data_IF_186912555312
#
_entry.id   IF_186912555312
#
_cell.length_a   1.000
_cell.length_b   1.000
_cell.length_c   1.000
_cell.angle_alpha   90.00
_cell.angle_beta   90.00
_cell.angle_gamma   90.00
#
_symmetry.space_group_name_H-M   'P 1'
#
loop_
_entity.id
_entity.type
_entity.pdbx_description
1 polymer ?
#
# COMPACT_ATOMS: atom_id res chain seq x y z
N UNK A 1 44.04 -20.51 -22.85
CA UNK A 1 44.19 -20.15 -21.44
C UNK A 1 43.05 -19.66 -20.76
N UNK A 2 41.96 -18.50 -21.94
CA UNK A 2 41.21 -17.59 -21.17
C UNK A 2 39.48 -18.72 -21.32
N UNK A 3 39.61 -19.74 -22.35
CA UNK A 3 37.97 -20.14 -22.51
C UNK A 3 38.21 -21.27 -21.81
N UNK A 4 39.26 -21.61 -21.19
CA UNK A 4 39.24 -22.93 -19.94
C UNK A 4 38.66 -22.49 -18.62
N UNK A 5 39.31 -21.01 -18.38
CA UNK A 5 38.52 -20.64 -17.24
C UNK A 5 37.19 -20.03 -17.61
N UNK A 6 36.70 -19.30 -18.55
CA UNK A 6 35.51 -19.13 -18.55
C UNK A 6 34.42 -20.28 -18.52
N UNK A 7 34.54 -21.57 -19.21
CA UNK A 7 33.85 -22.63 -19.16
C UNK A 7 33.95 -23.29 -17.56
N UNK A 8 34.82 -23.54 -16.90
CA UNK A 8 35.12 -23.90 -15.77
C UNK A 8 34.44 -22.96 -14.40
N UNK A 9 34.45 -21.38 -14.75
CA UNK A 9 33.36 -20.71 -14.15
C UNK A 9 31.66 -20.75 -14.54
N UNK A 10 31.37 -21.45 -15.71
CA UNK A 10 30.11 -21.63 -16.34
C UNK A 10 29.66 -22.97 -15.88
N UNK A 11 30.69 -23.57 -15.69
CA UNK A 11 30.45 -25.27 -14.99
C UNK A 11 29.99 -25.09 -13.42
N UNK A 12 30.69 -24.56 -12.50
CA UNK A 12 30.17 -24.32 -11.58
C UNK A 12 29.09 -23.58 -11.46
N UNK A 13 28.79 -22.96 -11.92
CA UNK A 13 27.55 -21.84 -11.78
C UNK A 13 26.09 -22.83 -12.23
N UNK A 14 26.25 -23.43 -12.96
CA UNK A 14 25.56 -24.45 -13.12
C UNK A 14 25.61 -25.92 -12.72
N UNK A 15 26.62 -26.07 -11.61
CA UNK A 15 26.30 -27.05 -10.70
C UNK A 15 25.30 -26.28 -9.41
N UNK A 16 26.00 -25.24 -9.34
CA UNK A 16 25.05 -24.61 -7.95
C UNK A 16 23.50 -24.56 -8.21
N UNK A 17 23.47 -24.43 -8.91
CA UNK A 17 22.00 -23.92 -9.60
C UNK A 17 21.50 -25.72 -9.53
N UNK A 18 22.03 -26.50 -9.71
CA UNK A 18 21.28 -27.71 -9.67
C UNK A 18 20.97 -28.31 -8.19
N UNK A 19 22.64 -27.89 -7.56
CA UNK A 19 22.28 -28.17 -6.31
C UNK A 19 21.17 -27.32 -5.33
N UNK A 20 20.77 -26.02 -5.69
CA UNK A 20 19.94 -24.90 -5.49
C UNK A 20 18.66 -25.52 -5.41
N UNK A 21 18.18 -26.15 -6.77
CA UNK A 21 16.97 -26.83 -7.23
C UNK A 21 16.49 -28.24 -6.31
N UNK A 22 17.69 -29.27 -6.33
CA UNK A 22 17.62 -30.51 -4.90
C UNK A 22 17.44 -30.23 -3.85
N UNK A 23 17.80 -28.86 -2.91
CA UNK A 23 17.73 -28.41 -1.66
C UNK A 23 16.46 -27.73 -2.08
N UNK A 24 15.33 -26.98 -2.74
CA UNK A 24 14.27 -26.34 -2.65
C UNK A 24 13.07 -27.55 -3.24
N UNK A 25 13.23 -28.14 -4.18
CA UNK A 25 12.50 -29.74 -3.89
C UNK A 25 12.33 -30.86 -2.95
N UNK A 26 13.59 -30.85 -2.35
CA UNK A 26 13.77 -31.30 -1.09
C UNK A 26 12.84 -31.17 0.10
N UNK A 27 12.84 -29.21 0.28
CA UNK A 27 12.05 -28.71 1.32
C UNK A 27 10.58 -28.80 0.96
N UNK A 28 10.07 -28.94 -1.11
CA UNK A 28 8.91 -28.90 -1.57
C UNK A 28 8.16 -30.41 -0.83
N UNK A 29 9.32 -31.57 -0.97
CA UNK A 29 8.89 -32.83 -0.13
C UNK A 29 8.06 -32.86 0.92
N UNK A 30 9.18 -32.15 1.72
CA UNK A 30 8.81 -31.98 3.25
C UNK A 30 7.59 -31.03 3.45
N UNK A 31 7.04 -30.20 2.52
CA UNK A 31 5.82 -29.30 2.74
C UNK A 31 4.95 -30.15 2.23
N UNK A 32 4.73 -30.82 1.34
CA UNK A 32 4.08 -31.68 0.53
C UNK A 32 3.08 -33.05 1.62
N UNK A 33 4.10 -33.34 2.40
CA UNK A 33 4.03 -34.88 2.83
C UNK A 33 3.98 -34.41 4.45
N UNK A 34 4.38 -33.69 5.26
CA UNK A 34 4.34 -33.08 6.30
C UNK A 34 4.22 -31.61 6.68
N UNK A 35 3.67 -31.00 5.59
CA UNK A 35 2.96 -30.26 5.67
C UNK A 35 3.99 -28.46 6.55
N UNK A 36 3.29 -27.26 6.51
CA UNK A 36 3.93 -25.94 6.88
C UNK A 36 4.80 -25.72 8.15
N UNK A 37 4.57 -26.74 8.96
CA UNK A 37 4.97 -26.88 10.28
C UNK A 37 6.21 -27.53 10.92
N UNK A 38 6.20 -28.33 10.18
CA UNK A 38 7.65 -29.47 9.87
C UNK A 38 8.48 -28.53 8.75
N UNK A 39 8.44 -28.01 8.27
CA UNK A 39 9.21 -26.77 7.10
C UNK A 39 9.81 -26.00 8.17
N UNK A 40 9.20 -24.73 9.38
CA UNK A 40 9.00 -23.87 9.86
C UNK A 40 10.28 -24.80 10.94
N UNK A 41 10.57 -25.84 11.23
CA UNK A 41 10.54 -26.65 12.22
C UNK A 41 12.45 -26.87 11.37
N UNK A 42 12.28 -27.52 10.31
CA UNK A 42 13.57 -27.69 9.14
C UNK A 42 14.44 -26.36 9.02
N UNK A 43 13.60 -25.74 8.61
CA UNK A 43 14.74 -24.66 8.70
C UNK A 43 15.00 -23.41 9.74
N UNK A 44 14.64 -24.00 10.72
CA UNK A 44 14.91 -23.25 12.28
C UNK A 44 15.82 -24.36 12.94
N UNK A 45 16.24 -25.41 12.39
CA UNK A 45 17.62 -26.73 12.60
C UNK A 45 18.28 -26.05 11.90
N UNK A 46 18.01 -25.79 10.07
CA UNK A 46 19.44 -25.67 9.69
C UNK A 46 20.07 -24.39 9.98
N UNK A 47 19.31 -23.33 10.52
CA UNK A 47 19.71 -21.27 10.48
C UNK A 47 20.77 -21.94 12.19
N UNK A 48 20.35 -23.02 12.98
CA UNK A 48 21.10 -23.23 14.13
C UNK A 48 22.31 -24.04 13.86
N UNK A 49 22.31 -24.72 12.43
CA UNK A 49 23.16 -25.57 12.27
C UNK A 49 24.40 -24.67 11.63
N UNK A 50 23.90 -23.83 10.81
CA UNK A 50 25.05 -22.65 10.29
C UNK A 50 25.55 -21.72 11.04
N UNK A 51 24.74 -21.51 11.93
CA UNK A 51 25.47 -20.30 13.11
C UNK A 51 26.30 -21.59 14.30
N UNK A 52 26.31 -22.72 14.31
CA UNK A 52 27.46 -23.13 14.67
C UNK A 52 28.40 -23.92 13.91
N UNK A 53 28.39 -23.67 12.80
CA UNK A 53 29.32 -24.24 11.54
C UNK A 53 30.14 -22.43 11.71
N UNK A 54 30.10 -21.07 12.12
CA UNK A 54 30.21 -19.79 11.99
C UNK A 54 30.00 -19.26 11.06
N UNK A 55 28.85 -19.68 10.21
CA UNK A 55 27.80 -19.02 8.64
C UNK A 55 26.85 -18.09 9.55
N UNK A 56 27.41 -17.57 10.13
CA UNK A 56 25.96 -16.05 10.20
C UNK A 56 25.24 -15.72 9.43
N UNK A 57 24.00 -16.07 9.32
CA UNK A 57 22.72 -15.74 8.26
C UNK A 57 22.40 -14.23 8.56
N UNK A 58 22.34 -12.89 7.82
CA UNK A 58 22.02 -11.76 8.60
C UNK A 58 20.78 -11.64 8.57
N UNK A 59 19.93 -11.60 9.89
CA UNK A 59 18.80 -10.79 9.99
C UNK A 59 18.15 -10.36 9.45
N UNK A 60 17.12 -10.72 8.26
CA UNK A 60 16.14 -10.04 7.30
C UNK A 60 15.00 -9.91 7.60
N UNK A 61 14.55 -8.79 8.48
CA UNK A 61 13.08 -8.43 8.48
C UNK A 61 12.65 -8.15 7.38
N UNK A 62 13.34 -8.67 5.92
CA UNK A 62 12.29 -8.40 4.87
C UNK A 62 11.89 -9.44 4.81
N UNK A 63 10.54 -10.14 4.59
CA UNK A 63 9.65 -10.95 4.00
C UNK A 63 9.57 -10.60 2.26
N UNK A 64 10.15 -11.59 1.59
CA UNK A 64 9.53 -11.73 -0.26
C UNK A 64 8.54 -10.43 -0.51
N UNK A 65 9.15 -9.96 -1.65
CA UNK A 65 8.12 -8.87 -2.19
C UNK A 65 7.01 -9.19 -3.06
N UNK A 66 6.05 -10.14 -2.08
CA UNK A 66 5.15 -10.32 -2.68
C UNK A 66 3.74 -9.93 -1.63
N UNK A 67 2.97 -10.28 -1.68
CA UNK A 67 1.65 -9.90 -1.41
C UNK A 67 1.74 -10.88 0.23
N UNK A 68 1.74 -10.40 1.58
CA UNK A 68 1.80 -10.95 2.65
C UNK A 68 0.11 -11.83 2.90
N UNK A 69 -0.78 -11.74 2.20
CA UNK A 69 -2.12 -12.25 2.09
C UNK A 69 -2.20 -12.99 0.65
N UNK A 70 -2.37 -14.28 0.42
CA UNK A 70 -2.57 -15.15 -0.21
C UNK A 70 -4.23 -14.84 -1.45
N UNK A 71 -4.01 -15.18 -2.52
CA UNK A 71 -5.28 -15.01 -3.16
C UNK A 71 -6.37 -15.67 -2.21
N UNK A 72 -5.98 -17.19 -1.62
CA UNK A 72 -6.81 -18.05 -1.70
C UNK A 72 -7.21 -17.77 0.09
N UNK A 73 -6.62 -16.70 0.95
CA UNK A 73 -7.11 -16.30 1.84
C UNK A 73 -7.63 -15.19 1.97
N UNK A 74 -8.05 -14.67 0.52
CA UNK A 74 -8.30 -13.13 0.64
C UNK A 74 -9.97 -13.25 0.75
N UNK A 75 -10.86 -12.61 1.66
CA UNK A 75 -11.83 -12.83 1.86
C UNK A 75 -12.72 -12.01 0.53
N UNK A 76 -14.07 -11.93 0.25
CA UNK A 76 -15.03 -11.94 -0.64
C UNK A 76 -14.46 -10.02 -0.60
N UNK A 77 -14.73 -9.54 -1.67
CA UNK A 77 -14.74 -7.86 -1.43
C UNK A 77 -16.41 -7.31 -1.19
N UNK A 78 -16.84 -6.75 -0.01
CA UNK A 78 -17.82 -6.74 1.02
C UNK A 78 -19.34 -5.70 -0.36
N UNK A 79 -18.58 -4.62 -0.92
CA UNK A 79 -18.94 -3.91 -1.63
C UNK A 79 -18.88 -4.14 -3.45
N UNK A 80 -20.07 -2.84 -3.96
CA UNK A 80 -20.01 -2.86 -5.34
C UNK A 80 -18.88 -2.31 -5.69
N UNK A 81 -17.84 -2.77 -6.61
CA UNK A 81 -16.70 -2.07 -7.01
C UNK A 81 -16.98 -1.55 -8.14
N UNK A 82 -17.76 -1.76 -8.62
CA UNK A 82 -18.31 -0.52 -10.18
C UNK A 82 -18.95 0.71 -9.33
N UNK A 83 -19.80 0.92 -8.51
CA UNK A 83 -20.20 2.51 -7.73
C UNK A 83 -19.36 2.69 -7.50
N UNK A 84 -18.42 1.80 -6.23
CA UNK A 84 -16.79 2.64 -5.45
C UNK A 84 -15.90 3.34 -6.71
N UNK A 85 -15.68 2.47 -7.91
CA UNK A 85 -15.18 2.94 -8.54
C UNK A 85 -15.56 4.56 -9.10
N UNK A 86 -17.01 4.74 -9.76
CA UNK A 86 -17.76 5.69 -10.00
C UNK A 86 -17.37 6.92 -9.00
N UNK A 87 -17.71 6.64 -7.61
CA UNK A 87 -17.73 7.23 -6.69
C UNK A 87 -16.23 8.11 -6.37
N UNK A 88 -15.18 7.42 -6.04
CA UNK A 88 -13.52 7.47 -6.46
C UNK A 88 -13.45 8.37 -7.54
N UNK A 89 -13.86 8.35 -8.52
CA UNK A 89 -13.54 9.12 -9.91
C UNK A 89 -14.10 10.27 -9.83
N UNK A 90 -15.01 10.39 -8.98
CA UNK A 90 -15.71 12.24 -9.25
C UNK A 90 -14.69 12.73 -7.72
N UNK A 91 -14.92 12.25 -6.42
CA UNK A 91 -13.58 12.41 -5.65
C UNK A 91 -12.65 12.67 -6.34
N UNK A 92 -11.47 12.01 -6.95
CA UNK A 92 -10.56 12.36 -7.33
C UNK A 92 -10.93 13.29 -8.48
N UNK A 93 -12.02 13.52 -9.31
CA UNK A 93 -12.11 15.09 -10.45
C UNK A 93 -12.38 16.03 -9.20
N UNK A 94 -13.33 16.10 -8.32
CA UNK A 94 -13.27 17.18 -7.36
C UNK A 94 -11.78 17.59 -6.90
N UNK A 95 -10.93 16.73 -6.03
CA UNK A 95 -10.07 17.30 -5.97
C UNK A 95 -9.29 17.90 -6.99
N UNK A 96 -8.68 17.04 -8.06
CA UNK A 96 -7.99 17.57 -8.94
C UNK A 96 -8.53 19.06 -9.48
N UNK A 97 -9.74 19.44 -9.55
CA UNK A 97 -10.41 20.86 -9.86
C UNK A 97 -10.33 21.89 -9.09
N UNK A 98 -10.34 21.52 -7.62
CA UNK A 98 -10.34 22.35 -6.68
C UNK A 98 -8.54 22.52 -6.20
N UNK A 99 -7.66 21.98 -6.29
CA UNK A 99 -6.41 22.42 -6.55
C UNK A 99 -6.10 23.33 -7.93
N UNK A 100 -6.38 22.66 -8.79
CA UNK A 100 -6.43 23.79 -10.56
C UNK A 100 -6.59 24.54 -10.47
N UNK A 101 -8.16 25.01 -10.03
CA UNK A 101 -8.36 26.47 -10.14
C UNK A 101 -8.40 27.17 -8.63
N UNK A 102 -7.55 26.59 -7.70
CA UNK A 102 -7.21 27.36 -6.87
C UNK A 102 -5.95 27.66 -7.19
N UNK A 103 -5.06 27.53 -8.51
CA UNK A 103 -3.94 28.24 -8.64
C UNK A 103 -3.65 28.71 -10.08
N UNK A 104 -5.26 28.93 -10.81
CA UNK A 104 -5.73 29.95 -11.52
C UNK A 104 -6.22 31.19 -11.09
N UNK A 105 -7.01 31.06 -10.26
CA UNK A 105 -7.42 31.95 -9.27
C UNK A 105 -6.24 32.67 -8.57
N UNK A 106 -5.49 31.82 -8.11
CA UNK A 106 -4.54 32.90 -6.98
C UNK A 106 -3.20 32.01 -7.38
N UNK A 107 -2.49 32.56 -8.27
CA UNK A 107 -1.04 31.96 -8.73
C UNK A 107 -0.08 31.58 -7.33
N UNK A 108 0.44 30.70 -7.24
CA UNK A 108 1.17 30.00 -6.21
C UNK A 108 0.90 29.86 -4.45
N UNK A 109 -0.72 29.78 -4.73
CA UNK A 109 -1.00 29.32 -3.36
C UNK A 109 -1.10 27.41 -3.32
N UNK A 110 -0.92 26.60 -4.23
CA UNK A 110 -0.31 25.82 -4.30
C UNK A 110 -1.17 24.52 -3.77
N UNK A 111 -0.72 23.27 -3.84
CA UNK A 111 -1.49 22.08 -3.06
C UNK A 111 -1.55 21.03 -4.27
N UNK A 112 -1.46 19.66 -3.53
CA UNK A 112 -1.26 18.43 -4.13
C UNK A 112 -2.08 17.66 -5.04
N UNK A 113 -2.03 17.32 -5.96
CA UNK A 113 -2.89 16.37 -6.95
C UNK A 113 -2.44 14.69 -6.62
N UNK A 114 -0.88 14.63 -7.20
CA UNK A 114 -0.43 12.94 -6.99
C UNK A 114 -0.74 12.50 -5.71
N UNK A 115 -0.58 13.31 -4.52
CA UNK A 115 -0.54 12.16 -3.14
C UNK A 115 -1.92 11.94 -2.88
N UNK A 116 -3.04 12.19 -3.15
CA UNK A 116 -4.15 11.87 -3.33
C UNK A 116 -4.27 10.54 -4.43
N UNK A 117 -4.14 11.25 -5.40
CA UNK A 117 -4.29 10.03 -6.52
C UNK A 117 -3.68 8.72 -6.45
N UNK A 118 -2.75 9.05 -5.45
CA UNK A 118 -1.80 7.38 -4.97
C UNK A 118 -2.72 6.72 -3.58
N UNK A 119 -3.05 7.65 -2.55
CA UNK A 119 -4.02 7.05 -1.88
C UNK A 119 -5.09 6.69 -2.14
N UNK A 120 -6.06 7.32 -3.38
CA UNK A 120 -7.89 7.47 -3.05
C UNK A 120 -8.19 5.93 -2.59
N UNK A 121 -7.82 4.76 -3.44
CA UNK A 121 -8.31 3.37 -3.28
C UNK A 121 -8.60 3.43 -2.13
N UNK A 122 -7.30 3.06 -1.44
CA UNK A 122 -6.80 3.44 0.21
C UNK A 122 -7.98 3.52 1.23
N UNK A 123 -8.40 5.03 1.21
CA UNK A 123 -8.73 5.97 1.45
C UNK A 123 -10.31 5.36 1.03
N UNK A 124 -10.77 5.30 0.12
CA UNK A 124 -11.90 5.04 -0.32
C UNK A 124 -12.84 3.48 0.46
N UNK A 125 -11.47 2.24 0.30
CA UNK A 125 -11.80 1.11 1.00
C UNK A 125 -12.40 1.76 2.93
N UNK A 126 -10.89 2.24 3.11
CA UNK A 126 -11.52 2.70 4.44
C UNK A 126 -12.78 3.44 4.72
N UNK A 127 -13.39 4.06 4.02
CA UNK A 127 -14.65 5.51 3.95
C UNK A 127 -15.74 4.21 4.11
N UNK A 128 -15.63 3.41 3.11
CA UNK A 128 -16.82 2.99 2.88
C UNK A 128 -16.88 1.43 3.70
N UNK A 129 -15.88 1.15 4.43
CA UNK A 129 -15.66 -0.35 4.81
C UNK A 129 -15.63 -0.51 6.18
N UNK A 130 -15.00 0.58 6.48
CA UNK A 130 -13.95 0.83 7.73
C UNK A 130 -13.91 1.68 8.97
N UNK A 131 -13.93 2.77 8.69
CA UNK A 131 -13.67 4.42 9.43
C UNK A 131 -15.06 4.08 9.84
N UNK A 132 -15.16 4.46 11.19
CA UNK A 132 -16.07 4.62 12.03
C UNK A 132 -16.48 6.34 11.88
N UNK A 133 -17.78 7.11 12.22
CA UNK A 133 -18.01 7.67 12.39
C UNK A 133 -18.57 8.45 14.17
N UNK A 134 -18.25 9.88 14.43
CA UNK A 134 -18.46 9.76 16.06
C UNK A 134 -20.02 9.25 16.74
N UNK A 135 -20.68 8.84 15.82
CA UNK A 135 -21.99 8.02 16.48
C UNK A 135 -22.04 6.31 16.66
N UNK A 136 -20.82 6.28 16.33
CA UNK A 136 -20.47 4.57 16.58
C UNK A 136 -21.06 4.34 17.87
N UNK A 137 -21.07 2.63 18.41
CA UNK A 137 -21.37 2.57 19.39
C UNK A 137 -20.23 3.09 20.65
N UNK A 138 -19.31 2.35 19.95
CA UNK A 138 -17.64 2.76 20.96
C UNK A 138 -17.14 3.86 20.85
N UNK A 139 -17.44 4.94 20.21
CA UNK A 139 -16.98 6.28 19.91
C UNK A 139 -16.46 5.64 17.99
N UNK A 140 -16.08 7.14 17.56
CA UNK A 140 -15.63 7.37 16.18
C UNK A 140 -14.20 7.01 15.92
N UNK A 141 -13.21 6.51 14.99
CA UNK A 141 -12.30 5.78 14.76
C UNK A 141 -11.58 7.12 14.60
N UNK A 142 -10.50 7.44 15.37
CA UNK A 142 -9.33 8.45 15.16
C UNK A 142 -8.23 8.31 13.67
N UNK A 143 -8.87 8.89 12.83
CA UNK A 143 -7.79 9.15 11.25
C UNK A 143 -7.10 9.69 11.70
N UNK A 144 -5.31 9.82 11.07
CA UNK A 144 -4.36 10.58 10.97
C UNK A 144 -4.03 10.85 9.27
N UNK A 145 -5.10 11.55 9.19
CA UNK A 145 -5.27 11.49 7.61
C UNK A 145 -3.32 12.58 7.11
N UNK A 146 -3.16 11.52 5.86
CA UNK A 146 -1.73 12.28 5.31
C UNK A 146 -2.32 13.83 4.79
N UNK A 147 -1.70 14.68 5.71
CA UNK A 147 -1.62 16.73 5.04
C UNK A 147 -1.83 16.59 3.67
N UNK A 148 -0.90 16.65 2.89
CA UNK A 148 -0.75 16.59 1.55
C UNK A 148 -2.20 15.77 0.73
N UNK A 149 -2.73 14.86 0.98
CA UNK A 149 -4.26 14.21 0.82
C UNK A 149 -5.57 15.11 1.26
N UNK A 150 -5.26 16.15 1.94
CA UNK A 150 -6.11 17.26 2.01
C UNK A 150 -7.15 17.47 0.77
N UNK A 151 -6.69 17.88 0.12
CA UNK A 151 -8.12 17.84 -1.45
C UNK A 151 -8.36 16.71 -1.57
N UNK A 152 -8.22 15.57 -1.02
CA UNK A 152 -9.45 14.50 -1.58
C UNK A 152 -10.14 14.51 -0.27
N UNK A 153 -9.93 14.75 1.13
CA UNK A 153 -10.83 15.11 2.26
C UNK A 153 -11.63 15.55 1.59
N UNK A 154 -12.00 17.23 1.62
CA UNK A 154 -13.07 17.64 0.91
C UNK A 154 -13.36 17.64 -0.14
N UNK A 155 -12.96 16.76 -1.17
CA UNK A 155 -13.54 16.55 -2.50
C UNK A 155 -14.81 15.13 -2.21
N UNK A 156 -14.62 14.49 -0.93
CA UNK A 156 -15.09 13.84 -0.93
C UNK A 156 -16.53 14.35 0.28
N UNK A 157 -15.98 15.28 1.43
CA UNK A 157 -17.02 15.85 2.29
C UNK A 157 -18.24 16.86 1.08
N UNK A 158 -17.41 17.43 0.16
CA UNK A 158 -18.22 18.06 -0.70
C UNK A 158 -18.93 17.33 -1.54
N UNK A 159 -18.93 16.48 -2.10
CA UNK A 159 -19.85 15.03 -2.44
C UNK A 159 -20.52 14.49 -1.52
N UNK A 160 -20.61 14.39 -0.37
CA UNK A 160 -21.08 14.01 0.70
C UNK A 160 -22.23 15.42 1.48
N UNK A 161 -22.32 16.11 0.87
CA UNK A 161 -22.88 17.55 1.12
C UNK A 161 -22.09 18.17 2.20
N UNK A 162 -21.48 17.60 2.78
CA UNK A 162 -20.69 18.60 4.63
C UNK A 162 -20.14 19.92 4.12
N UNK A 163 -19.54 20.06 3.13
CA UNK A 163 -18.96 21.30 2.08
C UNK A 163 -19.72 21.69 1.15
N UNK A 164 -19.88 23.17 1.53
CA UNK A 164 -20.54 23.92 0.44
C UNK A 164 -19.28 24.35 -0.85
N UNK A 165 -19.97 24.22 -2.22
CA UNK A 165 -19.16 24.60 -3.44
C UNK A 165 -18.43 26.13 -3.05
N UNK A 166 -18.53 26.80 -2.32
CA UNK A 166 -17.91 27.98 -2.25
C UNK A 166 -16.76 27.90 -1.33
N UNK A 167 -17.12 26.75 -0.28
CA UNK A 167 -15.92 26.67 0.23
C UNK A 167 -14.79 26.06 -0.54
N UNK A 168 -14.86 25.05 -1.18
CA UNK A 168 -14.29 24.37 -2.01
C UNK A 168 -13.57 25.40 -2.95
N UNK A 169 -14.21 26.47 -3.77
CA UNK A 169 -13.69 27.30 -4.28
C UNK A 169 -12.62 28.40 -4.01
N UNK A 170 -12.86 28.37 -2.18
CA UNK A 170 -12.29 28.95 -1.56
C UNK A 170 -10.98 28.36 -0.70
N UNK A 171 -10.72 27.16 -1.14
CA UNK A 171 -9.60 25.76 -1.17
C UNK A 171 -8.16 27.27 -0.49
N UNK A 172 -7.25 26.87 0.40
CA UNK A 172 -6.62 27.98 1.00
C UNK A 172 -6.85 29.20 1.12
N UNK A 173 -7.70 29.43 1.09
CA UNK A 173 -8.41 31.36 1.17
C UNK A 173 -9.23 31.28 1.83
N UNK A 174 -8.92 31.01 3.12
CA UNK A 174 -9.71 30.82 4.48
C UNK A 174 -10.84 32.24 5.13
N UNK A 175 -9.90 33.09 4.82
CA UNK A 175 -10.41 34.52 5.14
C UNK A 175 -11.15 35.46 3.81
N UNK A 176 -11.57 34.24 2.95
CA UNK A 176 -12.87 34.92 2.07
C UNK A 176 -14.40 34.95 2.51
N UNK A 177 -15.03 35.60 1.92
CA UNK A 177 -16.54 36.13 1.75
C UNK A 177 -16.78 34.15 1.58
N UNK A 178 -17.71 34.12 2.56
CA UNK A 178 -18.56 32.62 2.77
C UNK A 178 -17.70 31.89 3.32
N UNK A 179 -16.08 31.97 4.32
CA UNK A 179 -15.30 30.64 4.43
C UNK A 179 -14.50 30.02 3.33
N UNK A 180 -13.65 29.40 3.82
CA UNK A 180 -12.58 28.55 3.06
C UNK A 180 -12.15 27.25 3.72
N UNK A 181 -10.97 26.92 3.07
CA UNK A 181 -10.86 25.03 3.23
C UNK A 181 -9.07 25.58 3.83
N UNK A 182 -8.95 25.31 4.46
CA UNK A 182 -7.69 25.10 5.47
C UNK A 182 -6.64 24.52 4.19
N UNK A 183 -5.27 24.29 4.50
CA UNK A 183 -4.49 23.61 3.72
C UNK A 183 -4.36 21.96 3.88
N UNK A 184 -3.66 21.70 5.26
CA UNK A 184 -3.82 21.00 5.79
C UNK A 184 -4.66 20.86 7.00
N UNK A 185 -4.93 19.02 7.57
CA UNK A 185 -5.19 19.39 8.89
C UNK A 185 -4.70 19.60 10.19
#
# INVERSE_FOLDING_TARGET
>A
MNSRIHQEYSDVNELEKIETREWIESLEYVLQTEGPDRVRRLLHDLDIYSYKAGVRLPFTANTPYINTIPLEKQPPFPGSREIERRIKSIIRWNAMAMVVRANRDAPGIGGHISTFASVATLFEVGFNHFFRGPEAENGGDIVYFQGHASPGIYARAYLEGRITKKQLENFRRELQKGGGLSSYP
#
